data_IF_400877230737
#
_entry.id   IF_400877230737
#
_cell.length_a   1.000
_cell.length_b   1.000
_cell.length_c   1.000
_cell.angle_alpha   90.00
_cell.angle_beta   90.00
_cell.angle_gamma   90.00
#
_symmetry.space_group_name_H-M   'P 1'
#
loop_
_entity.id
_entity.type
_entity.pdbx_description
1 polymer ?
#
# COMPACT_ATOMS: atom_id res chain seq x y z
N UNK A 1 -1.15 -38.68 74.69
CA UNK A 1 -1.07 -37.96 72.99
C UNK A 1 -1.84 -37.28 72.33
N UNK A 2 -1.66 -35.98 72.77
CA UNK A 2 -2.76 -34.97 71.78
C UNK A 2 -2.84 -34.98 70.79
N UNK A 3 -4.62 -34.93 69.94
CA UNK A 3 -4.48 -34.95 68.08
C UNK A 3 -4.51 -33.77 68.03
N UNK A 4 -4.29 -32.90 67.01
CA UNK A 4 -4.32 -32.00 66.59
C UNK A 4 -5.41 -31.25 65.84
N UNK A 5 -6.47 -30.25 66.31
CA UNK A 5 -7.90 -29.23 65.67
C UNK A 5 -7.42 -29.90 63.50
N UNK A 6 -8.59 -30.21 63.33
CA UNK A 6 -8.76 -30.12 62.16
C UNK A 6 -8.91 -28.83 61.33
N UNK A 7 -8.16 -28.16 61.04
CA UNK A 7 -8.14 -26.85 60.19
C UNK A 7 -9.19 -26.96 58.48
N UNK A 8 -10.27 -26.61 58.89
CA UNK A 8 -11.33 -26.08 57.69
C UNK A 8 -11.08 -24.92 56.88
N UNK A 9 -10.16 -25.50 55.92
CA UNK A 9 -9.61 -24.33 55.11
C UNK A 9 -11.10 -23.64 54.28
N UNK A 10 -11.65 -22.89 54.67
CA UNK A 10 -12.65 -22.84 53.45
C UNK A 10 -11.92 -21.84 52.03
N UNK A 11 -12.02 -22.90 51.29
CA UNK A 11 -11.12 -22.29 49.80
C UNK A 11 -12.74 -21.46 48.92
N UNK A 12 -12.80 -19.88 49.42
CA UNK A 12 -13.38 -19.31 48.62
C UNK A 12 -13.09 -19.23 47.49
N UNK A 13 -13.17 -20.07 46.56
CA UNK A 13 -13.50 -20.09 44.98
C UNK A 13 -13.68 -18.54 44.48
N UNK A 14 -12.79 -17.97 44.57
CA UNK A 14 -13.05 -16.37 43.64
C UNK A 14 -13.14 -17.09 42.12
N UNK A 15 -14.89 -16.63 41.86
CA UNK A 15 -15.04 -17.01 40.72
C UNK A 15 -14.77 -15.76 40.53
N UNK A 16 -13.82 -15.75 39.15
CA UNK A 16 -14.26 -14.52 38.65
C UNK A 16 -15.13 -14.43 37.24
N UNK A 17 -16.33 -13.32 37.66
CA UNK A 17 -17.09 -13.46 37.00
C UNK A 17 -16.45 -12.98 35.70
N UNK A 18 -16.69 -13.89 34.21
CA UNK A 18 -16.42 -13.58 33.26
C UNK A 18 -17.20 -12.04 32.64
N UNK A 19 -16.45 -11.33 32.25
CA UNK A 19 -17.37 -10.54 31.50
C UNK A 19 -18.87 -10.59 31.27
N UNK A 20 -19.52 -10.21 31.03
CA UNK A 20 -21.16 -10.34 30.55
C UNK A 20 -21.06 -9.99 29.20
N UNK A 21 -20.39 -9.03 28.70
CA UNK A 21 -20.29 -7.96 27.49
C UNK A 21 -18.28 -7.89 27.11
N UNK A 22 -18.21 -7.94 25.90
CA UNK A 22 -16.84 -7.68 25.51
C UNK A 22 -16.41 -7.36 24.21
N UNK A 23 -15.56 -7.10 23.67
CA UNK A 23 -14.81 -6.58 22.59
C UNK A 23 -14.64 -7.71 22.06
N UNK A 24 -15.38 -8.89 20.75
CA UNK A 24 -15.21 -10.13 20.28
C UNK A 24 -13.73 -9.47 19.16
N UNK A 25 -13.73 -8.88 18.17
CA UNK A 25 -13.29 -8.81 17.25
C UNK A 25 -13.27 -7.28 16.76
N UNK A 26 -11.96 -6.88 16.25
CA UNK A 26 -12.02 -5.56 15.56
C UNK A 26 -10.85 -5.46 14.43
N UNK A 27 -11.66 -5.14 13.61
CA UNK A 27 -11.19 -4.57 12.21
C UNK A 27 -10.80 -3.16 11.55
N UNK A 28 -9.53 -2.81 12.07
CA UNK A 28 -9.11 -1.26 11.70
C UNK A 28 -8.67 -1.00 10.28
N UNK A 29 -8.62 -2.38 9.58
CA UNK A 29 -8.11 -2.20 8.00
C UNK A 29 -9.24 -2.65 7.44
N UNK A 30 -10.65 -3.15 7.65
CA UNK A 30 -12.07 -3.48 7.49
C UNK A 30 -11.36 -4.96 6.84
N UNK A 31 -12.57 -5.45 6.28
CA UNK A 31 -12.53 -6.52 5.94
C UNK A 31 -13.17 -6.52 4.60
N UNK A 32 -13.06 -7.23 2.92
CA UNK A 32 -14.37 -6.89 2.01
C UNK A 32 -15.35 -7.49 1.96
N UNK A 33 -15.82 -8.47 3.03
CA UNK A 33 -17.47 -8.41 2.73
C UNK A 33 -17.91 -7.77 4.26
N UNK A 34 -17.77 -7.00 4.72
CA UNK A 34 -17.85 -6.37 6.08
C UNK A 34 -18.00 -5.01 5.68
N UNK A 35 -18.95 -4.17 6.60
CA UNK A 35 -18.63 -2.94 6.61
C UNK A 35 -18.21 -2.14 5.16
N UNK A 36 -18.51 -2.53 3.98
CA UNK A 36 -17.77 -2.19 2.99
C UNK A 36 -16.42 -1.91 2.91
N UNK A 37 -15.89 -2.49 3.53
CA UNK A 37 -14.28 -2.64 3.66
C UNK A 37 -13.51 -0.69 4.53
N UNK A 38 -15.16 -0.38 5.49
CA UNK A 38 -14.61 0.31 6.38
C UNK A 38 -14.11 -0.39 7.88
N UNK A 39 -13.92 0.48 8.96
CA UNK A 39 -13.37 0.12 10.07
C UNK A 39 -14.51 -0.70 10.52
N UNK A 40 -14.31 -2.01 11.49
CA UNK A 40 -15.83 -2.44 12.37
C UNK A 40 -15.38 -3.01 13.66
N UNK A 41 -15.82 -3.32 14.64
CA UNK A 41 -15.51 -3.31 15.78
C UNK A 41 -16.86 -4.40 16.33
N UNK A 42 -16.77 -5.65 16.69
CA UNK A 42 -18.02 -6.28 16.84
C UNK A 42 -17.68 -6.72 18.39
N UNK A 43 -19.33 -6.59 19.02
CA UNK A 43 -19.19 -7.58 20.79
C UNK A 43 -19.80 -8.64 20.66
N UNK A 44 -19.67 -9.25 21.48
CA UNK A 44 -20.68 -10.56 22.37
C UNK A 44 -21.00 -10.63 23.01
N UNK A 45 -21.83 -11.12 24.06
CA UNK A 45 -22.69 -11.02 25.15
C UNK A 45 -22.75 -12.29 25.62
N UNK A 46 -22.56 -12.87 26.82
CA UNK A 46 -22.58 -13.90 27.90
C UNK A 46 -23.94 -14.00 28.39
N UNK A 47 -24.32 -13.25 28.59
CA UNK A 47 -26.21 -12.97 28.55
C UNK A 47 -26.84 -12.05 28.05
N UNK A 48 -27.89 -11.67 28.16
CA UNK A 48 -28.96 -10.64 27.38
C UNK A 48 -28.31 -9.33 27.98
N UNK A 49 -27.93 -8.63 27.46
CA UNK A 49 -27.64 -7.12 27.76
C UNK A 49 -28.24 -6.09 26.78
N UNK A 50 -28.13 -4.75 27.58
CA UNK A 50 -29.24 -3.40 27.01
C UNK A 50 -27.62 -2.55 27.27
N UNK A 51 -27.56 -2.23 25.67
CA UNK A 51 -26.33 -1.25 25.49
C UNK A 51 -26.99 0.46 25.54
N UNK A 52 -28.21 0.34 26.02
CA UNK A 52 -28.58 1.80 26.41
C UNK A 52 -27.97 2.46 27.14
N UNK A 53 -27.45 3.68 27.22
CA UNK A 53 -26.48 4.70 27.81
C UNK A 53 -24.77 3.99 27.77
N UNK A 54 -24.57 2.69 27.00
CA UNK A 54 -23.09 2.73 27.10
C UNK A 54 -22.38 3.55 26.09
N UNK A 55 -20.76 3.69 26.34
CA UNK A 55 -20.20 4.27 25.63
C UNK A 55 -18.97 3.65 24.66
N UNK A 56 -18.85 3.91 23.52
CA UNK A 56 -17.58 2.95 22.74
C UNK A 56 -16.48 4.06 22.14
N UNK A 57 -15.08 3.98 22.42
CA UNK A 57 -14.82 5.20 22.12
C UNK A 57 -13.10 4.80 21.58
N UNK A 58 -12.32 5.38 20.68
CA UNK A 58 -10.56 5.28 20.54
C UNK A 58 -10.11 5.75 21.89
N UNK A 59 -8.83 6.04 21.74
CA UNK A 59 -7.75 6.63 22.39
C UNK A 59 -7.68 8.26 22.81
N UNK A 60 -8.65 8.76 21.92
CA UNK A 60 -8.89 9.86 22.57
C UNK A 60 -10.20 10.23 23.31
N UNK A 61 -11.04 9.28 23.79
CA UNK A 61 -11.51 9.02 25.15
C UNK A 61 -13.07 9.12 24.99
N UNK A 62 -14.05 9.08 25.75
CA UNK A 62 -15.44 8.81 25.57
C UNK A 62 -15.87 10.79 25.37
N UNK A 63 -15.03 11.85 25.53
CA UNK A 63 -15.55 13.09 25.80
C UNK A 63 -15.14 13.68 24.34
N UNK A 64 -14.56 12.88 23.62
CA UNK A 64 -14.46 13.06 21.56
C UNK A 64 -15.38 12.94 21.26
N UNK A 65 -15.92 13.91 20.34
CA UNK A 65 -17.01 14.41 19.41
C UNK A 65 -17.37 12.93 18.54
N UNK A 66 -16.90 12.24 18.38
CA UNK A 66 -16.94 10.64 17.28
C UNK A 66 -16.85 9.93 18.31
N UNK A 67 -17.01 9.75 19.46
CA UNK A 67 -17.64 8.80 20.43
C UNK A 67 -19.00 8.11 20.15
N UNK A 68 -19.02 7.02 20.21
CA UNK A 68 -20.33 6.32 20.03
C UNK A 68 -20.64 6.28 21.07
N UNK A 69 -21.93 7.01 22.04
CA UNK A 69 -23.02 6.80 22.42
C UNK A 69 -24.24 6.20 22.00
N UNK A 70 -24.23 4.71 22.70
CA UNK A 70 -25.92 4.13 22.45
C UNK A 70 -26.83 4.54 23.27
N UNK A 71 -27.36 5.71 22.23
CA UNK A 71 -29.13 6.45 22.69
C UNK A 71 -30.38 5.92 22.92
N UNK A 72 -29.99 4.71 22.15
CA UNK A 72 -31.13 3.77 21.68
C UNK A 72 -31.42 2.43 22.33
N UNK A 73 -32.45 1.42 22.85
CA UNK A 73 -31.99 0.38 23.57
C UNK A 73 -31.56 -0.25 22.43
N UNK A 74 -30.41 -1.05 22.66
CA UNK A 74 -29.83 -2.29 21.85
C UNK A 74 -29.74 -3.29 22.54
N UNK A 75 -30.17 -4.35 22.07
CA UNK A 75 -30.31 -5.93 22.95
C UNK A 75 -29.27 -6.84 22.49
N UNK A 76 -27.95 -7.24 23.09
CA UNK A 76 -27.51 -8.27 22.41
C UNK A 76 -28.26 -9.74 23.59
N UNK A 77 -28.70 -10.19 22.87
CA UNK A 77 -28.76 -12.13 23.58
C UNK A 77 -27.65 -12.44 24.12
N UNK A 78 -27.84 -13.65 24.77
CA UNK A 78 -26.79 -14.36 25.37
C UNK A 78 -26.48 -15.28 24.01
N UNK A 79 -24.80 -15.20 23.67
CA UNK A 79 -24.46 -15.90 23.10
C UNK A 79 -24.19 -14.97 21.87
N UNK A 80 -24.94 -13.91 21.45
CA UNK A 80 -24.73 -13.85 20.17
C UNK A 80 -23.97 -11.98 19.68
N UNK A 81 -23.94 -11.85 18.73
CA UNK A 81 -23.03 -10.48 18.32
C UNK A 81 -23.04 -9.56 17.86
N UNK A 82 -22.84 -8.78 17.51
CA UNK A 82 -23.32 -6.94 17.38
C UNK A 82 -22.04 -6.40 16.94
N UNK A 83 -22.10 -6.26 15.20
CA UNK A 83 -21.41 -5.93 14.50
C UNK A 83 -21.36 -4.51 14.58
N UNK A 84 -20.66 -3.44 14.39
CA UNK A 84 -20.78 -1.97 14.59
C UNK A 84 -20.02 -1.76 13.19
N UNK A 85 -20.55 -0.95 12.65
CA UNK A 85 -19.24 -0.69 11.16
C UNK A 85 -19.46 0.91 11.12
N UNK A 86 -17.89 1.82 11.01
CA UNK A 86 -17.81 2.85 11.08
C UNK A 86 -18.02 3.37 9.97
N UNK A 87 -18.67 4.99 9.71
CA UNK A 87 -19.58 5.79 9.29
C UNK A 87 -21.11 4.84 9.14
N UNK A 88 -21.66 4.36 9.70
CA UNK A 88 -22.66 3.83 10.02
C UNK A 88 -23.49 3.55 11.04
N UNK A 89 -22.52 3.30 12.48
CA UNK A 89 -22.83 3.19 13.65
C UNK A 89 -21.65 3.64 14.54
N UNK A 90 -20.58 4.02 14.42
CA UNK A 90 -19.39 4.78 14.56
C UNK A 90 -18.69 6.08 13.70
N UNK A 91 -18.26 6.82 14.22
CA UNK A 91 -17.67 7.82 13.41
C UNK A 91 -16.09 7.84 13.61
N UNK A 92 -15.50 6.84 14.83
CA UNK A 92 -14.34 7.47 14.89
C UNK A 92 -13.76 6.39 13.93
N UNK A 93 -12.15 6.53 13.70
CA UNK A 93 -11.03 5.80 12.64
C UNK A 93 -10.56 5.15 13.78
N UNK A 94 -9.99 3.85 13.21
CA UNK A 94 -9.21 3.10 13.85
C UNK A 94 -7.96 3.00 13.33
N UNK A 95 -6.60 3.18 14.21
CA UNK A 95 -5.27 2.80 14.20
C UNK A 95 -4.47 2.28 14.52
N UNK A 96 -3.37 1.62 13.89
CA UNK A 96 -2.45 0.38 14.37
C UNK A 96 -2.04 0.23 16.32
N UNK A 97 -2.48 1.43 17.07
CA UNK A 97 -1.76 1.74 18.11
C UNK A 97 -3.06 1.81 18.79
N UNK A 98 -3.96 2.56 18.66
CA UNK A 98 -5.19 2.95 19.28
C UNK A 98 -5.79 2.02 20.26
N UNK A 99 -6.33 2.43 21.18
CA UNK A 99 -7.18 1.42 22.32
C UNK A 99 -8.47 1.43 21.80
N UNK A 100 -9.27 0.88 21.89
CA UNK A 100 -10.75 0.65 21.56
C UNK A 100 -11.50 0.18 23.08
N UNK A 101 -12.23 0.87 23.57
CA UNK A 101 -13.17 1.00 25.04
C UNK A 101 -13.99 1.17 25.31
N UNK A 102 -14.78 -0.07 26.05
CA UNK A 102 -16.23 -0.06 26.05
C UNK A 102 -16.51 0.20 27.41
N UNK A 103 -17.39 1.41 27.56
CA UNK A 103 -17.75 1.55 29.37
C UNK A 103 -19.41 1.47 28.89
N UNK A 104 -19.53 0.94 30.34
CA UNK A 104 -20.85 0.86 31.08
C UNK A 104 -21.82 2.15 31.15
N UNK A 105 -23.64 1.84 31.17
CA UNK A 105 -24.21 2.67 31.80
C UNK A 105 -23.66 4.02 32.87
N UNK A 106 -22.81 3.28 33.22
CA UNK A 106 -22.37 3.89 34.67
C UNK A 106 -21.01 4.67 34.34
N UNK A 107 -20.20 4.41 33.15
CA UNK A 107 -18.99 4.85 32.76
C UNK A 107 -17.63 3.91 33.11
N UNK A 108 -17.55 2.79 33.58
CA UNK A 108 -16.97 1.89 33.65
C UNK A 108 -16.80 1.21 32.87
N UNK A 109 -15.41 1.01 32.64
CA UNK A 109 -14.65 0.25 31.57
C UNK A 109 -15.29 -1.69 32.20
N UNK A 110 -15.84 -1.66 30.47
CA UNK A 110 -16.37 -3.67 30.92
C UNK A 110 -14.93 -4.23 30.03
N UNK A 111 -15.03 -3.46 29.05
CA UNK A 111 -13.90 -4.08 27.79
C UNK A 111 -13.08 -3.11 27.31
N UNK A 112 -11.82 -3.24 26.96
CA UNK A 112 -10.91 -2.70 26.43
C UNK A 112 -9.84 -3.88 25.26
N UNK A 113 -9.48 -3.07 24.30
CA UNK A 113 -8.76 -4.05 23.58
C UNK A 113 -7.17 -2.77 23.00
N UNK A 114 -6.27 -3.30 23.22
CA UNK A 114 -4.74 -2.42 22.62
C UNK A 114 -4.51 -2.82 21.26
N UNK A 115 -4.96 -2.47 20.27
CA UNK A 115 -3.91 -3.05 19.07
C UNK A 115 -2.57 -3.23 18.76
N UNK A 116 -1.83 -4.19 18.70
CA UNK A 116 -0.38 -4.71 18.64
C UNK A 116 -0.17 -4.66 17.09
N UNK A 117 -0.13 -3.72 16.94
CA UNK A 117 0.86 -3.42 15.34
C UNK A 117 0.28 -3.39 14.26
N UNK A 118 0.93 -3.58 13.19
CA UNK A 118 0.02 -3.54 11.75
C UNK A 118 -0.84 -4.59 11.08
N UNK A 119 -1.97 -4.53 11.03
CA UNK A 119 -3.04 -5.46 10.20
C UNK A 119 -2.52 -4.97 8.47
N UNK A 120 -3.10 -5.76 8.22
CA UNK A 120 -4.07 -5.58 6.54
C UNK A 120 -5.15 -5.83 6.54
N UNK A 121 -6.06 -5.56 4.89
CA UNK A 121 -7.30 -6.09 5.01
C UNK A 121 -7.45 -7.46 5.10
N UNK A 122 -8.75 -7.47 5.66
CA UNK A 122 -9.30 -9.15 6.04
C UNK A 122 -8.38 -9.39 6.87
N UNK A 123 -7.27 -8.98 7.70
CA UNK A 123 -6.43 -9.35 9.39
C UNK A 123 -7.54 -8.66 10.63
N UNK A 124 -8.07 -9.14 11.49
CA UNK A 124 -8.85 -8.60 12.59
C UNK A 124 -8.02 -9.28 13.81
N UNK A 125 -8.26 -7.87 14.72
CA UNK A 125 -7.66 -8.55 16.09
C UNK A 125 -9.06 -9.15 16.97
N UNK A 126 -8.60 -10.49 17.36
CA UNK A 126 -9.54 -11.25 17.53
C UNK A 126 -9.73 -11.98 18.88
N UNK A 127 -10.35 -12.08 19.81
CA UNK A 127 -10.53 -12.46 21.29
C UNK A 127 -10.43 -14.18 20.95
N UNK A 128 -10.17 -15.69 21.56
CA UNK A 128 -10.06 -16.91 21.53
C UNK A 128 -10.00 -17.03 22.90
N UNK A 129 -11.10 -18.02 23.48
CA UNK A 129 -11.39 -18.80 24.74
C UNK A 129 -10.45 -19.95 24.43
N UNK A 130 -9.45 -20.28 24.04
CA UNK A 130 -8.33 -21.10 24.89
C UNK A 130 -8.50 -22.72 24.54
N UNK A 131 -9.85 -22.95 23.14
CA UNK A 131 -9.76 -24.07 22.97
C UNK A 131 -8.96 -24.10 21.26
N UNK A 132 -8.49 -22.95 21.00
CA UNK A 132 -8.04 -22.64 19.02
C UNK A 132 -6.80 -22.14 19.51
N UNK A 133 -6.35 -22.41 20.92
CA UNK A 133 -4.95 -21.32 21.27
C UNK A 133 -3.74 -21.71 22.10
N UNK A 134 -2.66 -21.69 22.06
CA UNK A 134 -1.54 -22.00 22.88
C UNK A 134 -1.48 -21.48 24.51
N UNK A 135 -2.94 -21.11 24.75
CA UNK A 135 -3.06 -19.73 25.78
C UNK A 135 -4.15 -19.51 26.32
N UNK A 136 -4.65 -19.58 27.41
CA UNK A 136 -6.44 -19.55 27.08
C UNK A 136 -7.26 -17.94 27.60
N UNK A 137 -7.69 -17.61 26.90
CA UNK A 137 -7.96 -15.99 26.93
C UNK A 137 -7.55 -14.67 26.21
N UNK A 138 -7.14 -14.76 25.14
CA UNK A 138 -5.96 -13.76 24.27
C UNK A 138 -6.35 -13.54 23.06
N UNK A 139 -6.24 -12.12 22.76
CA UNK A 139 -6.41 -11.60 22.05
C UNK A 139 -4.94 -11.58 20.79
N UNK A 140 -5.55 -11.76 19.46
CA UNK A 140 -4.23 -12.08 18.55
C UNK A 140 -4.83 -11.56 17.06
N UNK A 141 -3.55 -11.31 16.32
CA UNK A 141 -4.32 -11.23 14.35
C UNK A 141 -4.67 -12.40 13.97
N UNK A 142 -5.79 -13.04 13.64
CA UNK A 142 -6.25 -13.78 12.67
C UNK A 142 -6.09 -13.15 11.04
N UNK A 143 -6.42 -13.71 10.07
CA UNK A 143 -6.10 -13.56 9.04
C UNK A 143 -7.53 -14.00 8.26
N UNK A 144 -8.60 -14.67 9.38
CA UNK A 144 -10.23 -14.84 8.93
C UNK A 144 -11.23 -13.85 9.58
N UNK A 145 -11.55 -12.86 9.04
CA UNK A 145 -12.57 -12.11 9.91
C UNK A 145 -13.86 -12.74 10.07
N UNK A 146 -14.32 -12.91 11.51
CA UNK A 146 -15.79 -13.86 11.48
C UNK A 146 -16.81 -13.38 11.98
N UNK A 147 -17.30 -12.16 11.25
CA UNK A 147 -18.76 -11.36 11.65
C UNK A 147 -19.44 -11.87 11.88
N UNK A 148 -20.57 -11.94 13.07
CA UNK A 148 -21.36 -12.06 13.25
C UNK A 148 -21.23 -14.09 13.77
N UNK A 149 -20.11 -14.41 14.86
CA UNK A 149 -20.35 -15.95 14.28
C UNK A 149 -18.70 -16.07 15.13
N UNK A 150 -18.61 -17.22 15.69
CA UNK A 150 -17.39 -17.48 16.67
C UNK A 150 -16.33 -17.41 15.80
N UNK A 151 -14.72 -16.95 16.69
CA UNK A 151 -13.70 -16.67 15.65
C UNK A 151 -13.41 -17.55 15.32
N UNK A 152 -12.63 -18.06 14.54
CA UNK A 152 -11.99 -18.99 13.70
C UNK A 152 -10.11 -18.48 13.74
N UNK A 153 -9.45 -18.77 14.39
CA UNK A 153 -8.15 -18.65 14.30
C UNK A 153 -7.25 -19.25 12.95
N UNK A 154 -6.71 -17.86 12.26
CA UNK A 154 -5.74 -18.44 10.73
C UNK A 154 -4.61 -17.73 11.18
N UNK A 155 -3.66 -18.31 11.71
CA UNK A 155 -2.06 -17.62 11.73
C UNK A 155 -1.87 -16.60 10.28
N UNK A 156 -2.18 -15.36 10.76
CA UNK A 156 -1.21 -14.61 9.86
C UNK A 156 0.60 -14.68 8.85
N UNK A 157 0.14 -15.20 7.75
CA UNK A 157 1.37 -15.11 7.39
C UNK A 157 2.35 -14.32 7.62
N UNK A 158 3.98 -14.70 8.01
CA UNK A 158 4.89 -13.42 8.38
C UNK A 158 5.40 -12.67 7.01
N UNK A 159 5.64 -11.49 7.54
CA UNK A 159 6.07 -10.61 6.27
C UNK A 159 7.33 -11.22 5.29
N UNK A 160 7.78 -11.99 5.76
CA UNK A 160 8.55 -12.52 4.87
C UNK A 160 8.47 -13.44 3.97
N UNK A 161 7.46 -14.07 4.52
CA UNK A 161 6.71 -15.28 3.50
C UNK A 161 5.97 -14.38 2.62
N UNK A 162 5.57 -13.58 2.29
CA UNK A 162 4.45 -12.82 1.88
C UNK A 162 5.17 -12.46 0.84
N UNK A 163 6.00 -11.62 1.20
CA UNK A 163 7.33 -10.63 -0.09
C UNK A 163 8.43 -12.04 -0.62
N UNK A 164 8.38 -12.83 -0.45
CA UNK A 164 8.88 -14.78 -0.93
C UNK A 164 7.86 -14.76 -1.63
N UNK A 165 6.18 -14.99 -1.74
CA UNK A 165 5.22 -15.44 -2.65
C UNK A 165 5.21 -14.48 -3.45
N UNK A 166 5.10 -13.05 -3.03
CA UNK A 166 5.18 -11.90 -3.78
C UNK A 166 6.26 -11.90 -5.31
N UNK A 167 7.51 -12.17 -5.06
CA UNK A 167 8.81 -12.14 -5.72
C UNK A 167 8.48 -13.49 -6.66
N UNK A 168 8.08 -14.20 -6.61
CA UNK A 168 7.68 -15.57 -7.18
C UNK A 168 6.46 -14.78 -8.53
N UNK A 169 6.12 -14.26 -8.18
CA UNK A 169 4.56 -13.87 -8.71
C UNK A 169 5.38 -13.40 -9.92
N UNK A 170 6.31 -12.97 -9.98
CA UNK A 170 7.05 -12.00 -11.08
C UNK A 170 8.17 -12.90 -11.86
N UNK A 171 8.58 -13.70 -11.82
CA UNK A 171 9.66 -15.01 -11.94
C UNK A 171 9.06 -15.52 -14.09
N UNK A 172 8.09 -15.44 -13.93
CA UNK A 172 7.95 -15.68 -15.61
C UNK A 172 7.52 -14.84 -16.30
N UNK A 173 7.21 -13.79 -15.91
CA UNK A 173 7.13 -12.30 -16.24
C UNK A 173 8.55 -12.02 -16.89
N UNK A 174 9.53 -12.01 -15.98
CA UNK A 174 10.88 -11.85 -15.93
C UNK A 174 12.03 -12.92 -16.66
N UNK A 175 11.49 -14.31 -16.78
CA UNK A 175 12.11 -15.29 -17.66
C UNK A 175 13.29 -15.67 -16.73
N UNK A 176 12.37 -15.79 -15.93
CA UNK A 176 13.52 -15.81 -14.35
C UNK A 176 13.01 -17.27 -14.31
N UNK A 177 11.90 -18.15 -13.88
CA UNK A 177 10.96 -19.44 -13.56
C UNK A 177 11.60 -20.85 -14.20
N UNK A 178 11.72 -21.41 -13.41
CA UNK A 178 12.44 -22.73 -13.72
C UNK A 178 11.30 -23.41 -14.69
N UNK A 179 10.19 -23.48 -15.71
CA UNK A 179 9.48 -24.03 -16.30
C UNK A 179 9.40 -23.08 -17.89
N UNK A 180 10.22 -24.46 -19.07
CA UNK A 180 10.39 -24.44 -20.17
C UNK A 180 9.16 -23.84 -20.80
N UNK A 181 8.03 -23.60 -20.05
CA UNK A 181 7.00 -22.84 -20.93
C UNK A 181 7.21 -21.49 -21.17
N UNK A 182 7.34 -21.06 -22.24
CA UNK A 182 7.78 -19.73 -21.58
C UNK A 182 6.33 -19.09 -22.74
N UNK A 183 5.71 -18.74 -21.99
CA UNK A 183 4.59 -18.09 -22.10
C UNK A 183 4.45 -16.26 -22.38
N UNK A 184 5.86 -15.68 -22.09
CA UNK A 184 5.95 -14.70 -22.68
C UNK A 184 7.09 -14.11 -23.39
N UNK A 185 6.89 -13.63 -24.54
CA UNK A 185 8.15 -12.93 -25.49
C UNK A 185 9.23 -12.24 -24.91
N UNK A 186 10.21 -12.56 -25.04
CA UNK A 186 11.54 -11.30 -24.48
C UNK A 186 11.28 -9.96 -24.80
N UNK A 187 10.86 -9.83 -25.77
CA UNK A 187 9.89 -8.35 -25.79
C UNK A 187 8.44 -8.60 -25.50
N UNK A 188 7.83 -7.64 -24.52
CA UNK A 188 6.36 -8.08 -25.01
C UNK A 188 5.71 -6.52 -24.82
N UNK A 189 4.50 -6.69 -25.04
CA UNK A 189 3.85 -5.17 -25.05
C UNK A 189 2.98 -5.13 -24.01
N UNK A 190 2.85 -3.75 -23.58
CA UNK A 190 2.31 -3.29 -22.40
C UNK A 190 1.58 -2.07 -23.08
N UNK A 191 0.17 -2.56 -22.52
CA UNK A 191 -1.24 -1.62 -23.34
C UNK A 191 -1.84 -1.17 -22.09
N UNK A 192 -1.78 0.14 -22.16
CA UNK A 192 -2.33 0.98 -20.97
C UNK A 192 -3.81 1.56 -21.64
N UNK A 193 -4.92 1.28 -20.74
CA UNK A 193 -6.30 2.18 -20.98
C UNK A 193 -6.48 3.03 -20.40
N UNK A 194 -6.30 4.42 -20.91
CA UNK A 194 -6.86 5.53 -20.46
C UNK A 194 -8.11 6.16 -20.55
N UNK A 195 -8.83 6.85 -19.97
CA UNK A 195 -9.63 8.12 -20.00
C UNK A 195 -8.87 8.80 -21.52
N UNK A 196 -10.10 9.18 -21.83
CA UNK A 196 -9.59 10.45 -22.67
C UNK A 196 -9.07 11.71 -21.86
N UNK A 197 -9.57 12.22 -20.67
CA UNK A 197 -9.26 13.12 -19.48
C UNK A 197 -7.96 12.94 -19.22
N UNK A 198 -7.35 11.48 -18.75
CA UNK A 198 -6.12 11.21 -18.19
C UNK A 198 -5.03 11.39 -19.53
N UNK A 199 -5.41 10.89 -20.59
CA UNK A 199 -4.63 10.94 -21.82
C UNK A 199 -4.47 12.25 -21.93
N UNK A 200 -4.94 13.26 -21.92
CA UNK A 200 -4.94 14.78 -22.42
C UNK A 200 -4.23 14.72 -21.21
N UNK A 201 -3.92 14.62 -20.25
CA UNK A 201 -3.29 15.91 -18.80
C UNK A 201 -1.75 14.79 -19.43
N UNK A 202 -1.75 13.60 -19.56
CA UNK A 202 -0.01 13.43 -20.10
C UNK A 202 0.25 14.20 -21.34
N UNK A 203 -0.69 14.27 -22.43
CA UNK A 203 -0.06 14.84 -23.41
C UNK A 203 0.19 16.37 -23.39
N UNK A 204 -0.62 16.66 -23.14
CA UNK A 204 -0.96 18.72 -22.77
C UNK A 204 0.45 18.53 -21.73
N UNK A 205 0.51 18.05 -20.67
CA UNK A 205 1.20 18.27 -19.61
C UNK A 205 2.04 17.28 -18.71
N UNK A 206 2.96 16.87 -20.00
CA UNK A 206 4.07 15.60 -19.87
C UNK A 206 4.99 16.58 -18.52
N UNK A 207 4.94 17.53 -18.16
CA UNK A 207 6.31 17.97 -17.62
C UNK A 207 5.89 17.97 -15.88
N UNK A 208 4.52 17.85 -15.33
CA UNK A 208 3.87 17.89 -14.16
C UNK A 208 4.08 17.19 -13.23
N UNK A 209 4.62 15.50 -13.75
CA UNK A 209 4.43 14.10 -12.71
C UNK A 209 3.58 14.42 -11.98
N UNK A 210 2.30 14.54 -12.56
CA UNK A 210 0.67 14.30 -12.01
C UNK A 210 0.11 12.98 -12.52
N UNK A 211 -0.52 11.98 -11.29
CA UNK A 211 -0.95 10.76 -11.32
C UNK A 211 -2.33 10.98 -12.27
N UNK A 212 -2.44 10.25 -13.06
CA UNK A 212 -3.63 9.99 -13.58
C UNK A 212 -4.27 8.48 -13.44
N UNK A 213 -5.55 8.54 -13.15
CA UNK A 213 -6.04 6.82 -13.45
C UNK A 213 -6.41 6.03 -14.45
N UNK A 214 -5.63 5.17 -14.56
CA UNK A 214 -6.12 4.34 -15.92
C UNK A 214 -6.79 3.02 -15.79
N UNK A 215 -7.57 2.43 -16.67
CA UNK A 215 -8.57 1.61 -16.43
C UNK A 215 -7.76 0.14 -16.52
N UNK A 216 -6.90 -0.12 -17.55
CA UNK A 216 -6.68 -1.33 -17.29
C UNK A 216 -5.09 -0.92 -17.94
N UNK A 217 -4.07 -2.34 -17.34
CA UNK A 217 -2.49 -2.00 -18.04
C UNK A 217 -2.34 -4.05 -18.78
N UNK A 218 -2.52 -3.83 -19.75
CA UNK A 218 -2.68 -5.47 -20.24
C UNK A 218 -1.36 -5.79 -20.86
N UNK A 219 -1.14 -7.11 -20.92
CA UNK A 219 0.20 -7.66 -21.71
C UNK A 219 -0.41 -8.75 -22.76
N UNK A 220 0.29 -8.33 -23.97
CA UNK A 220 0.75 -9.37 -25.14
C UNK A 220 1.96 -9.81 -25.26
N UNK A 221 2.14 -10.78 -26.66
CA UNK A 221 3.07 -10.78 -27.47
C UNK A 221 3.19 -10.03 -28.46
N UNK A 222 4.89 -9.61 -28.83
CA UNK A 222 4.28 -9.26 -30.44
C UNK A 222 4.10 -9.68 -31.61
N UNK A 223 4.00 -11.07 -31.55
CA UNK A 223 3.48 -12.36 -32.01
C UNK A 223 2.40 -12.28 -32.59
N UNK A 224 1.36 -11.70 -31.34
CA UNK A 224 -0.46 -11.75 -31.31
C UNK A 224 -0.41 -11.05 -30.73
N UNK A 225 -0.88 -9.86 -30.85
CA UNK A 225 -1.42 -8.46 -30.24
C UNK A 225 -3.02 -8.82 -29.61
N UNK A 226 -3.95 -9.90 -30.00
CA UNK A 226 -4.77 -10.28 -30.17
C UNK A 226 -5.35 -10.61 -29.12
N UNK A 227 -4.47 -11.85 -28.54
CA UNK A 227 -4.18 -12.52 -27.13
C UNK A 227 -3.71 -11.94 -26.01
N UNK A 228 -4.82 -11.00 -24.99
CA UNK A 228 -3.89 -11.00 -23.86
C UNK A 228 -3.70 -12.17 -22.84
N UNK A 229 -2.40 -11.63 -22.51
CA UNK A 229 -2.14 -12.98 -21.67
C UNK A 229 -1.99 -12.65 -20.14
N UNK A 230 -2.20 -11.28 -19.64
CA UNK A 230 -2.09 -11.29 -18.31
C UNK A 230 -3.21 -9.36 -18.18
N UNK A 231 -4.10 -9.13 -17.29
CA UNK A 231 -4.02 -7.73 -16.86
C UNK A 231 -4.09 -7.42 -15.20
N UNK A 232 -3.61 -5.97 -15.23
CA UNK A 232 -3.22 -6.15 -13.99
C UNK A 232 -4.51 -5.36 -13.46
N UNK A 233 -5.49 -4.78 -13.89
CA UNK A 233 -6.93 -4.00 -13.32
C UNK A 233 -6.37 -2.38 -13.47
N UNK A 234 -7.05 -1.91 -12.20
CA UNK A 234 -6.72 -0.51 -12.12
C UNK A 234 -5.60 0.19 -11.32
N UNK A 235 -5.61 1.61 -11.86
CA UNK A 235 -3.99 1.89 -10.87
C UNK A 235 -3.85 3.60 -11.35
N UNK A 236 -2.99 4.03 -11.38
CA UNK A 236 -2.08 5.71 -11.87
C UNK A 236 -1.02 5.52 -12.72
N UNK A 237 -1.14 6.26 -13.27
CA UNK A 237 0.24 6.35 -14.04
C UNK A 237 0.59 7.91 -14.30
N UNK A 238 1.89 8.43 -14.17
CA UNK A 238 2.39 9.49 -14.41
C UNK A 238 4.01 9.39 -15.59
N UNK A 239 3.97 10.72 -15.51
CA UNK A 239 4.86 11.15 -16.39
C UNK A 239 6.04 11.08 -15.43
N UNK A 240 7.57 10.37 -15.28
CA UNK A 240 8.38 10.60 -13.88
C UNK A 240 10.03 10.50 -14.42
N UNK A 241 10.88 11.22 -14.45
CA UNK A 241 12.26 11.60 -14.35
C UNK A 241 12.97 12.78 -14.33
N UNK A 242 13.91 12.96 -14.80
CA UNK A 242 15.01 13.87 -14.65
C UNK A 242 15.50 14.57 -15.50
N UNK A 243 16.46 14.30 -16.30
CA UNK A 243 17.18 15.16 -17.78
C UNK A 243 16.43 14.20 -18.77
N UNK A 244 15.72 12.79 -18.25
CA UNK A 244 14.92 11.76 -19.39
C UNK A 244 13.79 12.45 -19.80
N UNK A 245 13.06 13.04 -18.73
CA UNK A 245 11.61 13.38 -18.75
C UNK A 245 12.14 15.14 -19.56
N UNK A 246 12.65 15.80 -18.88
CA UNK A 246 12.89 16.98 -19.08
C UNK A 246 13.21 17.38 -20.39
N UNK A 247 13.99 15.91 -21.43
CA UNK A 247 14.95 16.62 -22.48
C UNK A 247 13.22 16.25 -23.77
N UNK A 248 12.59 14.84 -23.47
CA UNK A 248 11.70 14.63 -24.25
C UNK A 248 10.71 15.50 -24.14
N UNK A 249 9.97 15.95 -23.22
CA UNK A 249 9.04 16.90 -22.73
C UNK A 249 9.18 18.95 -23.63
N UNK A 250 10.65 19.05 -22.85
CA UNK A 250 11.16 20.26 -23.48
C UNK A 250 10.94 20.36 -25.38
N UNK A 251 11.02 18.71 -25.52
CA UNK A 251 11.33 18.49 -27.07
C UNK A 251 9.89 18.13 -27.78
N UNK A 252 9.24 17.84 -27.34
CA UNK A 252 8.00 17.55 -27.93
C UNK A 252 8.05 15.97 -28.88
N UNK A 253 8.78 14.83 -27.63
CA UNK A 253 9.20 13.72 -27.95
C UNK A 253 7.91 12.67 -27.45
N UNK A 254 7.53 11.97 -28.05
CA UNK A 254 6.17 11.17 -27.70
C UNK A 254 7.12 10.04 -26.47
N UNK A 255 8.31 9.64 -26.63
CA UNK A 255 8.55 8.65 -25.77
C UNK A 255 9.21 9.28 -24.05
N UNK A 256 7.85 9.70 -23.51
CA UNK A 256 8.47 10.47 -22.14
C UNK A 256 8.41 8.77 -21.37
N UNK A 257 9.46 9.26 -19.94
CA UNK A 257 9.28 8.00 -19.24
C UNK A 257 7.85 7.91 -18.14
N UNK A 258 7.73 7.14 -17.60
CA UNK A 258 6.87 6.34 -16.80
C UNK A 258 7.03 5.78 -15.35
N UNK A 259 6.01 6.12 -14.13
CA UNK A 259 5.51 5.46 -13.44
C UNK A 259 4.65 5.10 -13.33
N UNK A 260 4.12 3.79 -13.19
CA UNK A 260 2.81 3.16 -12.74
C UNK A 260 3.01 2.50 -11.11
N UNK A 261 1.81 3.13 -10.86
CA UNK A 261 1.67 2.48 -9.84
C UNK A 261 0.20 1.35 -9.45
N UNK A 262 0.01 0.35 -9.11
CA UNK A 262 -1.07 -0.41 -9.44
C UNK A 262 -1.81 -0.39 -8.30
N UNK A 263 -3.18 -0.69 -8.19
CA UNK A 263 -3.88 -1.22 -6.95
C UNK A 263 -3.96 -2.23 -6.01
N UNK A 264 -3.82 -3.37 -7.28
CA UNK A 264 -3.35 -4.67 -6.52
C UNK A 264 -1.68 -5.17 -7.04
N UNK A 265 -0.85 -5.38 -6.68
CA UNK A 265 0.22 -6.44 -7.07
C UNK A 265 -0.09 -6.50 -8.59
N UNK A 266 0.78 -6.52 -9.87
CA UNK A 266 0.69 -7.11 -10.77
C UNK A 266 1.85 -7.44 -11.21
N UNK A 267 1.63 -9.20 -11.19
CA UNK A 267 3.03 -10.65 -11.09
C UNK A 267 3.82 -10.13 -9.91
N UNK A 268 3.38 -9.85 -8.94
CA UNK A 268 4.29 -9.36 -7.76
C UNK A 268 4.52 -7.57 -7.50
N UNK A 269 4.15 -6.98 -8.94
CA UNK A 269 4.80 -5.45 -9.30
C UNK A 269 3.94 -4.48 -8.37
N UNK A 270 3.89 -4.06 -7.46
CA UNK A 270 3.05 -2.64 -6.91
C UNK A 270 3.77 -1.51 -7.87
N UNK A 271 4.87 -0.99 -8.08
CA UNK A 271 5.17 0.07 -8.79
C UNK A 271 6.20 -0.22 -9.90
N UNK A 272 5.60 0.07 -11.06
CA UNK A 272 7.10 0.07 -12.27
C UNK A 272 7.59 1.59 -12.62
N UNK A 273 8.50 1.31 -13.33
CA UNK A 273 9.48 2.32 -14.45
C UNK A 273 9.15 1.88 -15.41
N UNK A 274 8.92 3.00 -16.53
CA UNK A 274 9.09 2.78 -18.43
C UNK A 274 10.23 3.75 -18.41
N UNK A 275 11.05 3.15 -18.58
CA UNK A 275 12.38 3.86 -18.75
C UNK A 275 12.75 4.41 -20.20
N UNK A 276 12.82 5.15 -20.80
CA UNK A 276 13.00 5.57 -22.08
C UNK A 276 14.78 5.53 -22.33
N UNK A 277 15.65 5.62 -23.22
CA UNK A 277 16.30 5.46 -23.76
C UNK A 277 17.77 6.72 -24.23
N UNK A 278 17.02 7.53 -24.41
CA UNK A 278 17.23 9.00 -24.80
C UNK A 278 18.72 9.25 -25.34
N UNK A 279 19.92 8.68 -24.26
CA UNK A 279 21.59 8.72 -24.45
C UNK A 279 22.13 7.60 -24.74
N UNK A 280 21.33 6.38 -24.66
CA UNK A 280 21.54 5.01 -25.08
C UNK A 280 20.54 4.52 -26.63
N UNK A 281 21.56 4.76 -27.47
CA UNK A 281 21.39 3.86 -28.65
C UNK A 281 21.23 2.45 -28.83
N UNK A 282 21.69 1.66 -28.13
CA UNK A 282 21.90 0.30 -27.84
C UNK A 282 20.30 0.43 -27.72
N UNK A 283 19.33 0.66 -26.37
CA UNK A 283 18.11 0.24 -25.94
C UNK A 283 18.01 -0.71 -24.91
N UNK A 284 19.50 -1.23 -24.65
CA UNK A 284 19.94 -2.22 -24.00
C UNK A 284 20.43 -2.19 -22.60
N UNK A 285 21.38 -1.11 -22.55
CA UNK A 285 22.35 -0.78 -21.35
C UNK A 285 21.73 -0.94 -19.92
N UNK A 286 20.39 -0.23 -19.88
CA UNK A 286 20.13 -0.51 -18.45
C UNK A 286 19.39 -1.96 -18.20
N UNK A 287 19.09 -2.53 -19.74
CA UNK A 287 18.27 -4.21 -19.16
C UNK A 287 19.80 -5.14 -18.81
N UNK A 288 21.07 -4.76 -19.64
CA UNK A 288 22.40 -5.51 -19.59
C UNK A 288 22.84 -4.82 -18.46
N UNK A 289 22.59 -4.35 -17.69
CA UNK A 289 23.08 -3.96 -16.54
C UNK A 289 22.77 -4.62 -15.52
N UNK A 290 20.99 -4.84 -15.35
CA UNK A 290 20.29 -5.25 -13.94
C UNK A 290 20.86 -6.64 -14.57
N UNK A 291 20.62 -7.12 -15.53
CA UNK A 291 21.30 -9.19 -15.82
C UNK A 291 22.34 -9.22 -15.51
N UNK A 292 23.45 -8.63 -15.67
CA UNK A 292 24.84 -8.72 -15.26
C UNK A 292 24.98 -9.07 -13.18
N UNK A 293 24.16 -7.73 -13.16
CA UNK A 293 24.08 -7.45 -11.62
C UNK A 293 23.55 -9.01 -10.94
N UNK A 294 22.18 -9.52 -11.62
CA UNK A 294 21.92 -10.74 -11.07
C UNK A 294 22.80 -11.91 -11.17
N UNK A 295 23.34 -11.73 -12.20
CA UNK A 295 24.81 -13.14 -12.74
C UNK A 295 25.22 -13.41 -11.67
N UNK A 296 25.92 -11.88 -11.49
CA UNK A 296 26.77 -11.64 -10.36
C UNK A 296 26.53 -11.98 -8.85
N UNK A 297 25.67 -12.18 -8.61
CA UNK A 297 24.82 -12.44 -7.26
C UNK A 297 24.41 -10.49 -6.44
N UNK A 298 24.68 -9.58 -7.21
CA UNK A 298 24.90 -8.48 -6.51
C UNK A 298 22.99 -7.90 -6.53
N UNK A 299 22.93 -7.24 -5.74
CA UNK A 299 21.28 -6.55 -5.71
C UNK A 299 20.66 -6.03 -6.98
N UNK A 300 20.06 -5.79 -7.60
CA UNK A 300 19.12 -5.96 -9.26
C UNK A 300 18.04 -5.47 -9.19
N UNK A 301 17.87 -4.75 -9.81
CA UNK A 301 16.12 -4.84 -10.14
C UNK A 301 15.66 -5.57 -11.46
N UNK A 302 14.69 -6.88 -11.41
CA UNK A 302 15.10 -7.05 -12.59
C UNK A 302 13.95 -6.14 -13.64
N UNK A 303 14.18 -6.30 -15.04
CA UNK A 303 14.38 -5.77 -15.62
C UNK A 303 13.76 -6.17 -17.33
N UNK A 304 12.68 -5.76 -17.88
CA UNK A 304 12.35 -6.66 -19.61
C UNK A 304 12.35 -5.28 -20.09
N UNK A 305 12.53 -5.56 -21.60
CA UNK A 305 12.33 -4.50 -22.75
C UNK A 305 10.73 -4.78 -22.83
N UNK A 306 9.88 -3.74 -23.43
CA UNK A 306 8.87 -3.78 -23.48
C UNK A 306 8.22 -2.53 -24.85
N UNK A 307 7.56 -2.86 -25.39
CA UNK A 307 6.61 -1.81 -26.42
C UNK A 307 5.70 -1.13 -25.83
N UNK A 308 5.20 0.27 -25.20
CA UNK A 308 4.42 0.68 -24.80
C UNK A 308 3.18 1.51 -25.83
N UNK A 309 1.87 0.77 -25.53
CA UNK A 309 0.53 1.10 -26.51
C UNK A 309 -0.06 2.29 -25.25
N UNK A 310 -0.54 3.24 -25.87
CA UNK A 310 -1.67 4.20 -24.79
C UNK A 310 -2.85 3.91 -25.77
N UNK A 311 -4.25 3.37 -25.39
CA UNK A 311 -5.57 3.57 -26.01
C UNK A 311 -5.15 2.86 -27.16
N UNK A 312 -4.55 2.13 -27.45
CA UNK A 312 -4.09 1.39 -28.75
C UNK A 312 -2.91 2.20 -29.75
N UNK A 313 -2.79 3.21 -29.53
CA UNK A 313 -1.66 3.94 -30.29
C UNK A 313 0.03 3.73 -29.50
N UNK A 314 0.94 3.57 -30.67
CA UNK A 314 2.45 3.48 -30.13
C UNK A 314 2.67 4.18 -29.38
N UNK A 315 3.08 4.19 -28.48
CA UNK A 315 3.97 5.35 -27.83
C UNK A 315 6.07 4.94 -28.07
N UNK A 316 5.91 3.71 -27.67
CA UNK A 316 7.55 3.76 -27.55
C UNK A 316 8.35 2.56 -27.46
N UNK A 317 9.57 2.68 -27.30
CA UNK A 317 10.63 1.53 -26.67
C UNK A 317 10.75 1.40 -25.47
N UNK A 318 10.87 0.98 -24.40
CA UNK A 318 10.75 1.04 -22.96
C UNK A 318 11.75 -0.14 -22.58
N UNK A 319 12.46 0.38 -21.68
CA UNK A 319 13.01 -0.90 -20.44
C UNK A 319 11.69 -0.43 -19.23
N UNK A 320 11.01 -1.67 -18.90
CA UNK A 320 9.91 -2.19 -17.96
C UNK A 320 11.75 -2.06 -16.82
N UNK A 321 11.15 -1.99 -15.20
CA UNK A 321 11.98 -1.97 -14.59
C UNK A 321 11.67 -2.15 -13.04
N UNK A 322 11.52 -3.01 -12.19
CA UNK A 322 10.88 -2.98 -10.55
C UNK A 322 10.98 -1.48 -10.09
N UNK A 323 10.24 -1.48 -9.54
CA UNK A 323 10.85 -0.14 -8.52
C UNK A 323 11.48 -0.73 -7.20
N UNK A 324 12.74 0.14 -6.94
CA UNK A 324 13.76 -0.82 -5.49
C UNK A 324 13.16 -0.36 -4.83
N UNK A 325 12.05 0.83 -4.10
CA UNK A 325 11.15 1.10 -2.93
C UNK A 325 10.49 -0.22 -2.39
N UNK A 326 10.51 -1.54 -3.43
CA UNK A 326 9.20 -2.65 -2.47
C UNK A 326 9.97 -3.49 -1.90
N UNK A 327 8.92 -3.72 -1.19
CA UNK A 327 9.63 -4.96 -0.05
C UNK A 327 10.09 -6.01 -0.36
N UNK A 328 9.47 -6.77 -1.48
CA UNK A 328 9.82 -7.90 -1.96
C UNK A 328 11.22 -7.90 -2.78
N UNK A 329 11.62 -6.33 -3.37
CA UNK A 329 12.85 -6.13 -4.21
C UNK A 329 13.92 -6.01 -3.20
N UNK A 330 13.43 -5.54 -2.10
CA UNK A 330 14.60 -5.24 -0.78
C UNK A 330 15.12 -6.74 0.09
N UNK A 331 13.84 -7.34 -0.10
CA UNK A 331 14.33 -8.90 0.59
C UNK A 331 15.07 -9.88 -0.08
N UNK A 332 14.31 -9.91 -1.85
CA UNK A 332 15.64 -10.76 -2.69
C UNK A 332 16.94 -9.97 -2.46
N UNK A 333 17.38 -8.67 -2.30
CA UNK A 333 18.47 -7.98 -2.44
C UNK A 333 19.10 -8.25 -1.41
N UNK A 334 18.87 -7.93 -0.09
CA UNK A 334 19.81 -7.68 0.86
C UNK A 334 19.37 -9.11 2.71
N UNK A 335 18.36 -9.61 2.06
CA UNK A 335 18.10 -10.84 2.70
C UNK A 335 16.13 -10.29 3.80
N UNK A 336 15.91 -11.06 4.60
CA UNK A 336 14.89 -10.68 5.72
C UNK A 336 14.85 -8.65 5.69
N UNK A 337 13.96 -8.57 5.06
CA UNK A 337 13.41 -7.47 5.00
C UNK A 337 12.18 -6.55 6.36
N UNK A 338 12.79 -5.50 7.12
CA UNK A 338 12.08 -4.88 7.84
C UNK A 338 11.99 -3.79 8.07
N UNK A 339 10.85 -3.02 7.46
CA UNK A 339 10.31 -1.70 7.44
C UNK A 339 10.86 -0.91 8.05
N UNK A 340 10.89 -1.05 9.33
CA UNK A 340 11.20 -0.22 10.54
C UNK A 340 12.90 -0.07 10.50
N UNK A 341 13.51 -1.19 10.62
CA UNK A 341 14.83 -1.05 10.44
C UNK A 341 15.76 -0.89 9.33
N UNK A 342 14.95 -0.63 7.93
CA UNK A 342 15.59 -0.34 6.37
C UNK A 342 15.71 0.96 5.98
N UNK A 343 16.79 1.77 5.86
CA UNK A 343 16.37 2.98 4.87
C UNK A 343 16.96 2.82 3.58
N UNK A 344 16.49 3.35 2.51
CA UNK A 344 16.68 3.30 0.88
C UNK A 344 16.97 5.25 0.43
N UNK A 345 18.05 5.30 0.32
CA UNK A 345 18.43 6.70 -0.14
C UNK A 345 18.44 6.68 -1.62
N UNK A 346 18.12 7.67 -2.45
CA UNK A 346 18.14 8.02 -3.54
C UNK A 346 19.07 9.08 -3.66
N UNK A 347 19.83 9.12 -4.15
CA UNK A 347 20.67 10.02 -4.82
C UNK A 347 19.80 11.35 -6.03
N UNK A 348 19.59 12.20 -5.60
CA UNK A 348 19.58 13.11 -6.60
C UNK A 348 19.86 14.41 -6.91
N UNK A 349 20.17 14.41 -8.19
CA UNK A 349 20.45 15.64 -8.77
C UNK A 349 19.76 17.03 -9.10
N UNK A 350 20.15 18.09 -8.96
CA UNK A 350 19.32 19.13 -8.97
C UNK A 350 19.66 19.41 -10.72
N UNK A 351 18.62 19.91 -11.09
CA UNK A 351 18.28 20.10 -12.92
C UNK A 351 17.35 21.21 -12.62
N UNK A 352 17.05 21.93 -14.18
CA UNK A 352 16.32 23.13 -14.63
C UNK A 352 14.89 22.70 -14.71
N UNK A 353 13.94 23.10 -14.73
CA UNK A 353 12.68 22.96 -15.02
C UNK A 353 12.50 23.55 -16.04
N UNK A 354 11.19 22.94 -17.21
CA UNK A 354 11.01 23.33 -18.55
C UNK A 354 9.74 24.41 -18.60
N UNK A 355 10.34 25.87 -18.94
CA UNK A 355 10.64 26.28 -20.14
C UNK A 355 12.03 26.32 -19.46
N UNK A 356 13.56 25.82 -20.22
CA UNK A 356 14.62 26.46 -19.73
C UNK A 356 14.84 28.14 -19.89
N UNK A 357 14.47 28.48 -18.83
CA UNK A 357 15.01 30.34 -19.53
C UNK A 357 16.29 30.86 -19.12
N UNK A 358 17.09 29.98 -18.02
CA UNK A 358 18.48 30.30 -18.29
C UNK A 358 19.21 29.31 -18.85
N UNK A 359 20.28 29.48 -19.79
CA UNK A 359 20.56 28.46 -20.32
C UNK A 359 21.86 27.95 -19.36
N UNK A 360 22.50 28.70 -18.30
CA UNK A 360 23.46 28.83 -17.57
C UNK A 360 23.15 27.58 -15.82
N UNK A 361 21.33 27.63 -15.92
CA UNK A 361 21.13 26.78 -15.62
C UNK A 361 21.52 24.84 -15.61
N UNK A 362 21.40 24.79 -16.67
CA UNK A 362 22.13 23.33 -17.44
C UNK A 362 23.21 23.28 -16.66
N UNK A 363 24.40 24.19 -16.60
CA UNK A 363 25.55 24.22 -16.09
C UNK A 363 26.02 24.29 -14.99
N UNK A 364 25.64 23.32 -14.04
CA UNK A 364 25.74 22.90 -12.45
C UNK A 364 26.91 23.92 -11.37
N UNK A 365 26.25 24.51 -10.71
CA UNK A 365 27.11 25.35 -9.74
C UNK A 365 26.57 24.13 -8.53
N UNK A 366 27.47 23.31 -8.02
CA UNK A 366 27.34 22.92 -6.76
C UNK A 366 27.54 24.03 -6.09
N UNK A 367 26.87 24.58 -5.07
CA UNK A 367 27.34 25.22 -3.88
C UNK A 367 27.59 24.49 -2.65
N UNK A 368 28.53 24.90 -1.91
CA UNK A 368 29.06 23.62 -0.95
C UNK A 368 28.25 22.71 -0.12
N UNK A 369 27.83 22.10 -0.07
CA UNK A 369 27.46 20.80 0.57
C UNK A 369 27.16 20.95 1.47
N UNK A 370 25.97 21.43 2.19
CA UNK A 370 25.51 21.85 3.78
C UNK A 370 26.01 20.21 4.75
N UNK A 371 25.91 20.80 5.79
CA UNK A 371 26.56 20.05 6.81
C UNK A 371 26.24 18.40 6.15
N UNK A 372 26.50 17.39 6.32
CA UNK A 372 26.27 16.12 6.27
C UNK A 372 25.11 15.65 6.12
N UNK A 373 24.60 15.91 7.49
CA UNK A 373 23.09 15.24 8.24
C UNK A 373 22.16 16.22 8.39
N UNK A 374 22.11 17.40 7.32
CA UNK A 374 21.08 18.24 6.52
C UNK A 374 20.43 17.75 5.58
N UNK A 375 19.10 17.10 5.72
CA UNK A 375 18.42 16.80 4.62
C UNK A 375 16.91 17.29 4.88
N UNK A 376 16.31 18.63 3.64
CA UNK A 376 15.10 18.93 3.62
C UNK A 376 14.35 17.71 2.48
N UNK A 377 13.51 17.09 3.55
CA UNK A 377 12.28 16.73 2.61
C UNK A 377 11.99 17.43 0.99
N UNK A 378 12.36 17.10 0.31
CA UNK A 378 11.79 18.00 -0.89
C UNK A 378 10.67 18.05 -1.07
N UNK A 379 9.96 18.95 -1.55
CA UNK A 379 8.67 19.06 -2.39
C UNK A 379 8.40 19.10 -3.59
N UNK A 380 7.35 18.69 -4.05
CA UNK A 380 7.06 18.84 -5.24
C UNK A 380 7.25 19.46 -6.48
N UNK A 381 7.66 19.28 -7.43
CA UNK A 381 7.82 20.52 -8.55
C UNK A 381 6.62 21.56 -8.72
N UNK A 382 6.93 22.64 -9.10
CA UNK A 382 6.23 23.57 -9.41
C UNK A 382 5.66 23.69 -10.75
N UNK A 383 4.12 23.21 -11.52
CA UNK A 383 4.21 22.90 -12.83
C UNK A 383 4.44 24.53 -13.80
N UNK A 384 4.89 23.89 -15.02
CA UNK A 384 4.80 24.48 -15.70
C UNK A 384 4.46 24.13 -17.33
N UNK A 385 3.81 24.67 -18.38
CA UNK A 385 3.61 24.33 -19.39
C UNK A 385 4.86 24.06 -20.49
N UNK A 386 4.35 23.02 -21.04
CA UNK A 386 5.29 22.97 -22.26
C UNK A 386 5.03 24.14 -23.64
N UNK A 387 6.23 24.71 -24.15
CA UNK A 387 6.21 25.06 -25.34
C UNK A 387 4.80 24.65 -26.09
N UNK A 388 4.15 25.86 -26.66
CA UNK A 388 2.84 26.13 -27.70
C UNK A 388 3.86 26.91 -28.25
N UNK A 389 4.04 26.07 -29.79
CA UNK A 389 4.43 26.87 -30.83
C UNK A 389 3.51 28.02 -31.31
N UNK A 390 4.48 29.32 -31.53
CA UNK A 390 3.75 30.22 -31.93
C UNK A 390 3.41 31.53 -31.32
N UNK A 391 4.20 32.62 -31.34
CA UNK A 391 3.97 33.86 -31.79
C UNK A 391 4.81 34.65 -31.49
N UNK A 392 5.48 35.54 -32.18
CA UNK A 392 6.97 36.47 -31.93
C UNK A 392 5.95 37.61 -31.42
N UNK A 393 6.02 38.50 -30.73
CA UNK A 393 5.29 39.90 -30.24
C UNK A 393 6.95 40.59 -30.01
N UNK A 394 7.05 41.02 -30.78
CA UNK A 394 7.88 42.44 -30.33
C UNK A 394 7.59 43.28 -29.91
N UNK A 395 7.73 43.87 -28.92
CA UNK A 395 7.10 45.28 -28.21
C UNK A 395 8.49 46.10 -27.75
N UNK A 396 8.63 47.11 -28.32
CA UNK A 396 9.32 48.17 -28.10
C UNK A 396 9.50 48.74 -26.80
N UNK A 397 10.56 49.15 -26.00
CA UNK A 397 10.73 49.75 -24.24
C UNK A 397 10.91 51.35 -25.51
N UNK A 398 9.73 52.39 -24.99
CA UNK A 398 10.15 53.73 -24.15
C UNK A 398 9.53 54.38 -23.27
N UNK A 399 10.42 55.00 -21.82
CA UNK A 399 10.03 55.51 -21.07
C UNK A 399 9.34 54.81 -19.88
#
# INVERSE_FOLDING_TARGET
MRFPPLLLLLSSAFQCEAASLQINEVAYKGSSNTCNGEDWIELISTSSEDLLNYTLHDDKGKHDDKAKYFSESTIINAGEYLVLCRNVDFDFGIGSDDVVTLLDNNGEIISEVMLLGSSEENQTFAFFDGEDTTEEGEYQYTSMPTPGQQNVYVEPKPLEVKLAEQNEEGEDFFLEGEDDTVIFEKVVDIHVQLSNESLATIVNHPSWEEFVPFVDVAVSNPSDTTSILSSAGTGKIRTKGQSTLMFTACLGLQNVPFQIEFDKPFMGMEVIYLRNHLIDSSFMRDYASHFMLRRFGLPYLRSRPVRLYMNGEYVGFYTLLEAPTQGYVMQRSFGVFNPEDTALYKVKSQIAQCPVTDPAAIAGKSDEPPNPYYFDRGDHRAGVPPFIEGESVLERLDT
#
